data_IF_169566901610
#
_entry.id   IF_169566901610
#
_cell.length_a   1.000
_cell.length_b   1.000
_cell.length_c   1.000
_cell.angle_alpha   90.00
_cell.angle_beta   90.00
_cell.angle_gamma   90.00
#
_symmetry.space_group_name_H-M   'P 1'
#
loop_
_entity.id
_entity.type
_entity.pdbx_description
1 polymer ?
#
# COMPACT_ATOMS: atom_id res chain seq x y z
N UNK A 1 4.68 -3.43 -26.48
CA UNK A 1 4.84 -2.71 -24.88
C UNK A 1 4.79 -3.54 -23.57
N UNK A 2 5.70 -3.64 -22.73
CA UNK A 2 5.54 -4.57 -21.77
C UNK A 2 4.67 -4.06 -20.88
N UNK A 3 3.77 -5.24 -20.11
CA UNK A 3 3.01 -4.41 -19.02
C UNK A 3 3.32 -5.29 -18.19
N UNK A 4 3.38 -4.72 -16.66
CA UNK A 4 3.72 -5.36 -15.24
C UNK A 4 2.68 -4.46 -14.63
N UNK A 5 2.72 -6.01 -13.60
CA UNK A 5 1.88 -5.19 -12.16
C UNK A 5 2.63 -5.88 -10.89
N UNK A 6 2.48 -4.71 -9.91
CA UNK A 6 2.39 -5.21 -8.66
C UNK A 6 1.31 -4.60 -7.67
N UNK A 7 1.02 -5.88 -6.43
CA UNK A 7 0.10 -5.39 -5.82
C UNK A 7 0.59 -5.44 -4.41
N UNK A 8 -0.20 -4.92 -3.77
CA UNK A 8 0.20 -4.34 -2.33
C UNK A 8 -1.26 -3.68 -1.40
N UNK A 9 -0.87 -3.20 -0.47
CA UNK A 9 -2.39 -2.62 0.23
C UNK A 9 -1.84 -1.01 1.04
N UNK A 10 -2.81 -0.25 1.36
CA UNK A 10 -2.58 0.59 2.32
C UNK A 10 -3.52 0.05 4.03
N UNK A 11 -2.41 0.13 4.76
CA UNK A 11 -2.83 -0.47 6.00
C UNK A 11 -2.66 0.65 7.18
N UNK A 12 -4.14 -0.03 7.99
CA UNK A 12 -4.49 1.02 8.50
C UNK A 12 -4.28 0.32 10.29
N UNK A 13 -4.19 1.25 11.10
CA UNK A 13 -3.71 0.38 12.57
C UNK A 13 -4.16 1.60 13.39
N UNK A 14 -5.27 1.69 13.97
CA UNK A 14 -6.03 2.49 14.49
C UNK A 14 -5.91 3.72 13.48
N UNK A 15 -5.89 5.31 13.27
CA UNK A 15 -5.52 6.35 12.80
C UNK A 15 -4.13 6.40 12.39
N UNK A 16 -3.24 5.43 11.96
CA UNK A 16 -2.18 5.69 11.16
C UNK A 16 -2.42 4.40 10.39
N UNK A 17 -0.72 5.18 9.41
CA UNK A 17 -1.08 4.34 7.86
C UNK A 17 0.65 3.89 7.86
N UNK A 18 0.60 2.76 7.79
CA UNK A 18 1.90 2.06 7.56
C UNK A 18 2.73 2.61 6.49
N UNK A 19 3.94 3.14 6.20
CA UNK A 19 4.41 3.93 4.91
C UNK A 19 5.90 3.29 5.30
N UNK A 20 6.56 2.84 3.47
CA UNK A 20 7.82 2.36 3.96
C UNK A 20 8.72 3.16 3.12
N UNK A 21 10.02 3.63 3.28
CA UNK A 21 11.05 3.88 2.65
C UNK A 21 11.94 3.42 1.67
N UNK A 22 11.77 3.71 0.71
CA UNK A 22 12.48 2.39 -0.47
C UNK A 22 14.17 2.96 -0.53
N UNK A 23 14.68 1.95 -0.77
CA UNK A 23 16.21 2.21 -0.69
C UNK A 23 16.96 3.25 -1.92
N UNK A 24 15.83 3.93 -2.85
CA UNK A 24 15.64 4.67 -3.40
C UNK A 24 15.70 6.00 -3.07
N UNK A 25 14.85 6.26 -1.67
CA UNK A 25 14.36 7.02 -0.73
C UNK A 25 12.83 7.72 -1.59
N UNK A 26 11.80 6.95 -1.57
CA UNK A 26 10.88 7.26 -2.24
C UNK A 26 9.57 6.60 -1.28
N UNK A 27 8.94 7.47 -0.19
CA UNK A 27 8.04 7.05 0.73
C UNK A 27 6.69 6.02 0.01
N UNK A 28 6.15 5.74 -0.03
CA UNK A 28 5.48 4.67 -0.30
C UNK A 28 4.32 3.63 1.00
N UNK A 29 3.75 2.78 -0.14
CA UNK A 29 2.68 2.22 1.03
C UNK A 29 3.40 0.48 -0.05
N UNK A 30 3.71 -0.46 1.27
CA UNK A 30 4.12 -1.76 0.77
C UNK A 30 3.63 -2.58 -0.36
N UNK A 31 4.42 -2.63 -1.31
CA UNK A 31 3.54 -3.58 -2.86
C UNK A 31 5.02 -4.21 -3.39
N UNK A 32 4.73 -5.08 -3.91
CA UNK A 32 5.82 -5.17 -5.76
C UNK A 32 5.18 -6.51 -6.01
N UNK A 33 6.10 -6.82 -7.02
CA UNK A 33 6.11 -7.72 -8.36
C UNK A 33 5.12 -8.88 -8.09
N UNK A 34 3.96 -8.86 -8.99
CA UNK A 34 3.46 -10.05 -8.95
C UNK A 34 3.97 -11.24 -9.42
N UNK A 35 4.04 -12.47 -9.21
CA UNK A 35 4.75 -13.72 -9.22
C UNK A 35 4.06 -14.56 -10.21
N UNK A 36 4.42 -15.55 -11.03
CA UNK A 36 3.61 -16.78 -12.22
C UNK A 36 2.78 -17.41 -11.28
N UNK A 37 1.49 -17.34 -11.63
CA UNK A 37 0.42 -18.15 -10.93
C UNK A 37 0.57 -17.51 -9.46
N UNK A 38 0.43 -16.30 -8.82
CA UNK A 38 -0.20 -15.57 -7.94
C UNK A 38 -1.16 -14.44 -8.34
N UNK A 39 -2.42 -14.58 -7.50
CA UNK A 39 -3.46 -13.94 -7.70
C UNK A 39 -3.08 -12.80 -6.99
N UNK A 40 -3.84 -12.11 -6.95
CA UNK A 40 -3.46 -10.22 -6.54
C UNK A 40 -3.27 -10.01 -5.43
N UNK A 41 -4.10 -11.09 -4.54
CA UNK A 41 -4.22 -10.93 -3.01
C UNK A 41 -2.87 -11.78 -2.66
N UNK A 42 -2.62 -12.64 -2.87
CA UNK A 42 -1.42 -13.48 -2.41
C UNK A 42 -0.08 -12.64 -2.78
N UNK A 43 -0.02 -11.92 -4.18
CA UNK A 43 0.82 -11.15 -4.60
C UNK A 43 0.72 -10.01 -3.16
N UNK A 44 -0.41 -9.10 -2.70
CA UNK A 44 -0.24 -8.75 -1.80
C UNK A 44 0.45 -9.40 -0.26
N UNK A 45 -0.05 -10.05 0.00
CA UNK A 45 0.10 -10.63 1.54
C UNK A 45 1.72 -10.97 1.11
N UNK A 46 2.23 -11.88 0.35
CA UNK A 46 3.50 -12.09 0.57
C UNK A 46 4.89 -10.61 0.80
N UNK A 47 4.19 -9.68 -0.95
CA UNK A 47 5.15 -8.56 0.08
C UNK A 47 5.01 -7.85 0.80
N UNK A 48 4.02 -7.86 1.38
CA UNK A 48 3.81 -7.24 2.85
C UNK A 48 4.62 -7.94 3.76
N UNK A 49 4.80 -9.02 3.94
CA UNK A 49 5.23 -9.96 4.44
C UNK A 49 6.74 -9.79 4.58
N UNK A 50 7.01 -9.72 3.47
CA UNK A 50 8.58 -9.98 3.23
C UNK A 50 9.44 -8.20 3.28
N UNK A 51 8.40 -7.50 2.68
CA UNK A 51 9.14 -5.85 3.24
C UNK A 51 9.00 -5.39 5.11
N UNK A 52 7.74 -6.11 5.47
CA UNK A 52 7.25 -5.17 6.72
C UNK A 52 7.16 -6.65 7.91
N UNK A 53 7.30 -7.83 7.36
CA UNK A 53 6.85 -8.55 8.43
C UNK A 53 5.58 -8.86 9.44
N UNK A 54 4.57 -8.41 8.42
CA UNK A 54 3.82 -7.86 9.04
C UNK A 54 2.90 -9.23 8.48
N UNK A 55 1.75 -9.26 9.24
CA UNK A 55 0.41 -10.37 9.12
C UNK A 55 -0.82 -8.74 8.64
N UNK A 56 -1.12 -8.69 7.97
CA UNK A 56 -2.79 -8.17 8.07
C UNK A 56 -4.23 -8.78 7.51
N UNK A 57 -5.10 -8.10 7.72
CA UNK A 57 -6.75 -8.29 7.11
C UNK A 57 -7.01 -7.59 6.02
N UNK A 58 -6.86 -7.78 4.86
CA UNK A 58 -6.70 -7.58 3.52
C UNK A 58 -8.22 -7.91 2.84
N UNK A 59 -9.14 -6.82 2.82
CA UNK A 59 -10.60 -6.70 2.24
C UNK A 59 -9.96 -6.76 0.73
N UNK A 60 -10.25 -7.59 -0.11
CA UNK A 60 -10.46 -8.12 -1.77
C UNK A 60 -11.28 -7.15 -1.94
N UNK A 61 -12.29 -6.65 -1.47
CA UNK A 61 -13.42 -6.23 -2.39
C UNK A 61 -13.27 -4.55 -2.56
N UNK A 62 -11.92 -4.13 -1.41
CA UNK A 62 -11.59 -2.62 -1.47
C UNK A 62 -10.60 -2.34 -1.99
N UNK A 63 -10.29 -2.27 -3.47
CA UNK A 63 -9.15 -1.50 -3.80
C UNK A 63 -9.28 -0.43 -4.81
N UNK A 64 -7.73 -0.01 -4.70
CA UNK A 64 -7.61 1.29 -5.59
C UNK A 64 -6.34 0.88 -6.69
N UNK A 65 -6.88 1.00 -7.88
CA UNK A 65 -5.29 0.58 -8.86
C UNK A 65 -5.32 1.97 -9.68
N UNK A 66 -3.89 2.26 -9.77
CA UNK A 66 -3.66 2.94 -10.43
C UNK A 66 -2.69 2.53 -11.93
N UNK A 67 -2.48 3.12 -12.57
CA UNK A 67 -1.54 2.83 -13.95
C UNK A 67 -1.06 4.10 -14.62
N UNK A 68 0.39 3.76 -15.01
CA UNK A 68 1.30 4.82 -15.56
C UNK A 68 2.67 3.72 -15.77
N UNK A 69 3.48 4.73 -16.28
CA UNK A 69 4.40 4.41 -17.21
C UNK A 69 5.61 4.54 -16.71
N UNK A 70 6.18 3.79 -16.01
CA UNK A 70 7.55 3.79 -15.33
C UNK A 70 8.57 4.73 -16.18
N UNK A 71 8.74 4.21 -17.20
CA UNK A 71 9.63 4.37 -18.14
C UNK A 71 9.24 4.06 -19.50
N UNK A 72 9.59 4.39 -21.08
CA UNK A 72 9.09 4.32 -22.18
C UNK A 72 9.18 2.73 -22.68
N UNK A 73 7.84 2.54 -23.20
CA UNK A 73 7.75 1.25 -23.61
C UNK A 73 7.31 0.40 -22.70
N UNK A 74 6.61 0.77 -21.10
CA UNK A 74 6.86 -0.14 -20.29
C UNK A 74 5.17 0.35 -19.88
N UNK A 75 4.38 -0.47 -19.40
CA UNK A 75 2.57 -0.19 -18.88
C UNK A 75 2.64 -0.60 -17.43
N UNK A 76 2.20 -0.25 -16.42
CA UNK A 76 2.54 -1.06 -15.28
C UNK A 76 0.82 -0.47 -14.25
N UNK A 77 0.12 -1.35 -14.17
CA UNK A 77 -0.96 -1.12 -12.85
C UNK A 77 -0.39 -1.93 -11.72
N UNK A 78 -0.63 -0.70 -10.48
CA UNK A 78 -0.51 -1.17 -8.98
C UNK A 78 -1.65 -1.42 -8.26
N UNK A 79 -2.44 -2.61 -7.91
CA UNK A 79 -3.44 -2.73 -6.80
C UNK A 79 -3.22 -2.20 -5.30
N UNK A 80 -3.58 -1.69 -4.87
CA UNK A 80 -3.57 -1.72 -3.34
C UNK A 80 -4.91 -1.93 -3.10
N UNK A 81 -4.67 -2.85 -1.94
CA UNK A 81 -6.35 -2.73 -1.08
C UNK A 81 -5.76 -2.18 -0.02
N UNK A 82 -7.67 -2.20 0.62
CA UNK A 82 -7.82 -1.79 2.22
C UNK A 82 -7.20 -3.02 2.44
N UNK A 83 -6.70 -2.30 4.13
CA UNK A 83 -5.86 -3.66 5.21
C UNK A 83 -5.83 -2.85 6.14
N UNK A 84 -5.83 -4.02 6.69
CA UNK A 84 -6.33 -3.95 8.51
C UNK A 84 -4.68 -4.77 9.45
N UNK A 85 -3.61 -3.89 10.25
CA UNK A 85 -3.04 -4.57 11.14
C UNK A 85 -3.57 -5.85 11.33
N UNK A 86 -3.16 -6.97 11.76
CA UNK A 86 -3.50 -7.77 12.30
C UNK A 86 -2.48 -8.52 13.09
N UNK A 87 -1.07 -8.78 13.24
CA UNK A 87 -0.12 -9.58 13.99
C UNK A 87 1.23 -8.79 13.05
N UNK A 88 2.04 -9.56 14.09
CA UNK A 88 3.66 -9.48 14.32
C UNK A 88 3.99 -8.21 14.10
N UNK A 89 5.53 -7.80 14.29
CA UNK A 89 6.39 -7.29 15.17
C UNK A 89 7.23 -6.69 13.85
N UNK A 90 7.21 -5.19 13.50
CA UNK A 90 7.36 -4.53 12.33
C UNK A 90 9.00 -4.93 11.82
N UNK A 91 9.60 -5.20 10.91
CA UNK A 91 10.81 -5.57 10.85
C UNK A 91 11.16 -5.42 9.30
N UNK A 92 11.67 -4.54 8.73
CA UNK A 92 12.01 -3.87 7.33
C UNK A 92 13.37 -5.07 6.47
N UNK A 93 12.87 -5.50 5.47
CA UNK A 93 13.29 -5.76 4.86
C UNK A 93 14.94 -4.70 4.10
N UNK A 94 15.78 -5.15 4.98
CA UNK A 94 17.07 -4.64 4.81
C UNK A 94 17.32 -4.22 3.07
N UNK A 95 17.63 -4.63 2.06
CA UNK A 95 17.96 -5.00 0.47
C UNK A 95 17.04 -3.87 0.22
N UNK A 96 15.81 -3.75 0.68
CA UNK A 96 14.77 -3.17 -0.60
C UNK A 96 14.10 -1.34 0.41
N UNK A 97 14.33 -2.01 1.45
CA UNK A 97 13.41 -1.00 2.74
C UNK A 97 14.54 -0.27 3.59
N UNK A 98 14.53 1.11 3.42
CA UNK A 98 15.84 1.96 4.07
C UNK A 98 15.10 1.96 5.30
N UNK A 99 13.36 2.85 5.43
CA UNK A 99 13.06 2.86 6.69
C UNK A 99 11.49 2.44 6.51
N UNK A 100 10.74 2.28 7.96
CA UNK A 100 9.53 1.74 7.69
C UNK A 100 8.80 2.69 9.07
N UNK A 101 7.44 2.65 9.17
CA UNK A 101 6.83 3.56 10.45
C UNK A 101 4.96 3.38 10.27
N UNK A 102 4.95 3.87 11.41
CA UNK A 102 3.19 4.04 11.29
C UNK A 102 3.17 5.88 11.35
N UNK A 103 2.29 6.33 10.44
CA UNK A 103 2.41 7.89 10.54
C UNK A 103 1.03 8.19 10.73
N UNK A 104 0.76 8.86 11.13
CA UNK A 104 -1.11 10.09 10.88
C UNK A 104 -1.33 10.16 9.43
N UNK A 105 -2.38 10.51 9.55
CA UNK A 105 -3.26 10.35 7.89
C UNK A 105 -2.49 11.51 7.39
N UNK A 106 -2.51 12.90 8.32
CA UNK A 106 -1.83 14.43 8.14
C UNK A 106 -0.20 13.96 7.57
N UNK A 107 0.56 13.33 7.78
CA UNK A 107 2.06 13.04 8.22
C UNK A 107 2.32 12.35 7.04
N UNK A 108 1.19 10.98 6.42
CA UNK A 108 1.50 10.16 5.53
C UNK A 108 1.22 11.31 4.28
N UNK A 109 0.00 11.97 3.94
CA UNK A 109 0.29 12.55 2.60
C UNK A 109 1.11 13.64 2.98
N UNK A 110 1.87 14.43 4.07
CA UNK A 110 2.92 14.75 3.70
C UNK A 110 4.20 14.02 2.94
N UNK A 111 4.05 12.52 3.77
CA UNK A 111 5.67 12.36 3.46
C UNK A 111 5.65 11.33 1.99
N UNK A 112 4.60 11.04 1.24
CA UNK A 112 4.03 10.04 0.34
C UNK A 112 4.67 10.75 -0.61
N UNK A 113 6.04 10.26 -1.51
CA UNK A 113 6.24 11.08 -2.46
C UNK A 113 5.68 11.22 -3.83
N UNK A 114 5.09 10.66 -4.26
CA UNK A 114 4.21 10.40 -5.79
C UNK A 114 2.30 10.55 -5.30
N UNK A 115 2.31 11.46 -6.71
CA UNK A 115 1.11 11.89 -5.94
C UNK A 115 -0.44 11.17 -6.37
N UNK A 116 0.35 10.21 -7.36
CA UNK A 116 -0.42 8.96 -7.47
C UNK A 116 -0.92 8.21 -6.39
N UNK A 117 0.09 8.13 -5.56
CA UNK A 117 -0.05 7.56 -4.06
C UNK A 117 -0.91 8.09 -3.04
N UNK A 118 -0.34 9.81 -3.38
CA UNK A 118 -1.43 10.85 -2.14
C UNK A 118 -2.96 10.18 -2.59
N UNK A 119 -3.04 10.06 -3.73
CA UNK A 119 -4.32 9.91 -4.16
C UNK A 119 -5.04 8.65 -3.72
N UNK A 120 -4.52 7.30 -3.82
CA UNK A 120 -5.08 6.21 -3.12
C UNK A 120 -5.06 6.53 -2.10
N UNK A 121 -4.68 7.33 -0.94
CA UNK A 121 -5.03 6.94 -0.06
C UNK A 121 -5.72 8.20 0.36
N UNK A 122 -6.03 9.51 -0.37
CA UNK A 122 -7.64 9.92 -0.76
C UNK A 122 -8.91 9.30 -0.69
N UNK A 123 -8.40 8.50 -1.89
CA UNK A 123 -9.62 7.71 -2.48
C UNK A 123 -10.10 6.85 -1.60
N UNK A 124 -9.25 6.11 -1.10
CA UNK A 124 -9.64 4.82 0.42
C UNK A 124 -10.05 5.63 1.57
N UNK A 125 -9.68 6.74 1.90
CA UNK A 125 -10.44 7.40 3.51
C UNK A 125 -11.55 7.72 3.03
N UNK A 126 -11.46 8.68 1.77
CA UNK A 126 -12.90 9.00 1.51
C UNK A 126 -14.29 7.90 1.61
N UNK A 127 -14.00 6.60 0.39
CA UNK A 127 -14.66 5.82 0.07
C UNK A 127 -15.15 4.78 1.61
N UNK A 128 -13.93 4.42 2.50
CA UNK A 128 -14.02 3.46 3.53
C UNK A 128 -13.75 4.38 4.75
N UNK A 129 -13.14 4.72 4.70
CA UNK A 129 -12.71 5.73 6.65
C UNK A 129 -13.71 6.71 6.53
N UNK A 130 -14.17 7.65 5.83
CA UNK A 130 -14.89 8.94 6.34
C UNK A 130 -16.06 8.14 6.42
N UNK A 131 -16.81 7.16 5.10
CA UNK A 131 -18.23 7.23 5.38
C UNK A 131 -18.26 6.49 6.47
N UNK A 132 -17.69 5.30 6.99
CA UNK A 132 -18.19 4.57 8.38
C UNK A 132 -17.70 5.45 9.39
N UNK A 133 -17.01 6.54 9.23
CA UNK A 133 -17.40 7.70 10.64
C UNK A 133 -18.44 8.42 10.39
N UNK A 134 -18.91 9.12 9.48
CA UNK A 134 -20.02 9.38 9.06
C UNK A 134 -21.25 8.51 9.01
N UNK A 135 -21.33 7.56 8.92
CA UNK A 135 -22.46 6.29 9.32
C UNK A 135 -22.33 6.32 11.09
N UNK A 136 -21.22 6.08 11.55
CA UNK A 136 -21.30 5.87 13.60
C UNK A 136 -21.56 7.12 13.63
N UNK A 137 -21.70 8.08 13.66
CA UNK A 137 -22.07 9.91 14.40
C UNK A 137 -23.51 10.38 13.43
N UNK A 138 -23.70 10.00 12.75
CA UNK A 138 -25.58 10.22 12.32
C UNK A 138 -26.28 8.94 12.77
#
# INVERSE_FOLDING_TARGET
MRYEKSCGAVIFKDNQILLIKSVKGHWSFPKGHMEKDETEVETAHREILEETSLKVNLNESKKVVINYSPFPGVTKDVVYFYATYLSGDMNRQIEEVDDIGWFSIEDAFKLITFDNERNVLSEMIKKWLYTYTITFFT
#
